data_IF_824146983431
#
_entry.id   IF_824146983431
#
_cell.length_a   1.000
_cell.length_b   1.000
_cell.length_c   1.000
_cell.angle_alpha   90.00
_cell.angle_beta   90.00
_cell.angle_gamma   90.00
#
_symmetry.space_group_name_H-M   'P 1'
#
loop_
_entity.id
_entity.type
_entity.pdbx_description
1 polymer ?
#
# COMPACT_ATOMS: atom_id res chain seq x y z
N UNK A 1 -20.24 -14.87 -6.61
CA UNK A 1 -18.95 -15.61 -7.29
C UNK A 1 -19.00 -16.93 -7.91
N UNK A 2 -18.85 -17.67 -8.59
CA UNK A 2 -18.39 -18.75 -8.23
C UNK A 2 -16.93 -19.18 -7.92
N UNK A 3 -16.71 -20.37 -6.91
CA UNK A 3 -15.85 -20.70 -6.38
C UNK A 3 -15.69 -20.18 -4.92
N UNK A 4 -16.76 -19.95 -4.35
CA UNK A 4 -16.50 -19.44 -2.68
C UNK A 4 -16.27 -20.95 -1.76
N UNK A 5 -16.89 -22.19 -2.43
CA UNK A 5 -16.47 -23.54 -1.03
C UNK A 5 -15.60 -23.12 -0.70
N UNK A 6 -15.26 -23.36 0.37
CA UNK A 6 -13.74 -23.36 0.97
C UNK A 6 -13.18 -22.29 1.60
N UNK A 7 -13.81 -20.89 1.16
CA UNK A 7 -13.02 -19.67 1.38
C UNK A 7 -13.62 -19.61 2.85
N UNK A 8 -13.03 -18.52 3.63
CA UNK A 8 -13.25 -18.25 4.69
C UNK A 8 -14.21 -17.19 4.58
N UNK A 9 -15.18 -16.72 5.11
CA UNK A 9 -16.31 -16.09 4.84
C UNK A 9 -16.19 -14.55 6.02
N UNK A 10 -15.57 -13.46 5.25
CA UNK A 10 -15.59 -12.30 6.11
C UNK A 10 -16.56 -10.95 5.33
N UNK A 11 -17.86 -11.26 4.74
CA UNK A 11 -18.37 -9.91 4.31
C UNK A 11 -19.29 -9.77 5.44
N UNK A 12 -19.64 -10.24 6.64
CA UNK A 12 -19.53 -9.62 7.86
C UNK A 12 -18.77 -8.15 8.44
N UNK A 13 -17.65 -8.16 8.09
CA UNK A 13 -16.75 -7.43 8.13
C UNK A 13 -16.68 -6.02 7.42
N UNK A 14 -16.76 -5.13 8.82
CA UNK A 14 -16.79 -3.66 8.26
C UNK A 14 -14.87 -3.17 7.76
N UNK A 15 -14.97 -3.33 6.21
CA UNK A 15 -13.81 -3.19 5.44
C UNK A 15 -13.98 -1.86 4.06
N UNK A 16 -13.21 -1.26 4.29
CA UNK A 16 -13.34 -0.19 2.75
C UNK A 16 -12.14 -0.67 1.78
N UNK A 17 -12.24 -0.09 0.39
CA UNK A 17 -11.38 0.77 -0.01
C UNK A 17 -10.86 1.80 -0.38
N UNK A 18 -9.65 2.02 -0.05
CA UNK A 18 -9.17 3.62 -0.07
C UNK A 18 -8.32 3.64 -1.15
N UNK A 19 -8.43 4.45 -2.14
CA UNK A 19 -7.90 4.37 -3.61
C UNK A 19 -8.51 6.44 -4.43
N UNK A 20 -7.68 6.53 -5.85
CA UNK A 20 -7.94 7.96 -5.95
C UNK A 20 -8.87 7.64 -6.68
N UNK A 21 -10.04 8.96 -7.08
CA UNK A 21 -10.91 9.48 -7.68
C UNK A 21 -11.72 8.92 -8.48
N UNK A 22 -10.07 8.49 -9.47
CA UNK A 22 -10.58 8.06 -11.06
C UNK A 22 -10.37 6.32 -11.13
N UNK A 23 -9.79 5.69 -9.99
CA UNK A 23 -9.17 4.12 -9.89
C UNK A 23 -10.91 3.29 -10.19
N UNK A 24 -10.67 2.57 -11.12
CA UNK A 24 -11.52 1.53 -11.64
C UNK A 24 -11.33 0.40 -11.16
N UNK A 25 -10.00 -0.16 -11.22
CA UNK A 25 -9.16 -1.32 -10.44
C UNK A 25 -8.78 -1.00 -9.02
N UNK A 26 -9.58 -2.20 -8.04
CA UNK A 26 -9.67 -1.77 -6.81
C UNK A 26 -9.00 -3.25 -6.23
N UNK A 27 -8.09 -3.11 -6.16
CA UNK A 27 -7.11 -4.35 -5.52
C UNK A 27 -6.76 -4.59 -4.90
N UNK A 28 -6.98 -3.80 -3.39
CA UNK A 28 -6.78 -3.93 -2.22
C UNK A 28 -8.05 -3.43 -1.15
N UNK A 29 -8.37 -3.87 -0.67
CA UNK A 29 -9.62 -3.60 0.70
C UNK A 29 -8.94 -4.14 2.46
N UNK A 30 -8.85 -3.13 2.89
CA UNK A 30 -9.14 -2.61 4.24
C UNK A 30 -9.99 -3.04 5.61
N UNK A 31 -9.35 -3.78 6.91
CA UNK A 31 -10.05 -3.80 7.84
C UNK A 31 -9.33 -3.23 9.14
N UNK A 32 -10.26 -2.87 9.81
CA UNK A 32 -9.48 -2.72 11.37
C UNK A 32 -10.47 -3.05 12.68
N UNK A 33 -9.88 -4.03 13.40
CA UNK A 33 -11.05 -3.97 14.36
C UNK A 33 -10.32 -3.98 16.18
N UNK A 34 -10.38 -3.64 17.51
CA UNK A 34 -10.03 -3.84 18.51
C UNK A 34 -10.28 -5.67 18.47
N UNK A 35 -9.30 -5.91 19.39
CA UNK A 35 -9.64 -7.18 20.19
C UNK A 35 -8.58 -6.80 21.38
N UNK A 36 -9.22 -6.83 22.59
CA UNK A 36 -8.86 -6.23 23.47
C UNK A 36 -7.85 -5.10 23.46
N UNK A 37 -6.47 -5.43 23.65
CA UNK A 37 -5.42 -3.97 23.42
C UNK A 37 -4.87 -3.87 21.93
N UNK A 38 -4.93 -5.09 21.50
CA UNK A 38 -4.70 -5.62 20.07
C UNK A 38 -5.45 -4.88 18.81
N UNK A 39 -4.57 -4.13 17.72
CA UNK A 39 -5.30 -4.19 16.32
C UNK A 39 -5.67 -5.51 15.74
N UNK A 40 -6.30 -5.88 15.30
CA UNK A 40 -6.76 -6.72 14.22
C UNK A 40 -7.18 -6.28 13.13
N UNK A 41 -5.49 -5.87 12.23
CA UNK A 41 -5.54 -5.32 10.65
C UNK A 41 -5.69 -6.31 10.09
N UNK A 42 -6.89 -6.29 9.03
CA UNK A 42 -7.08 -7.40 7.65
C UNK A 42 -6.86 -6.38 6.66
N UNK A 43 -6.33 -7.42 5.41
CA UNK A 43 -5.14 -6.42 4.65
C UNK A 43 -5.86 -7.19 3.69
N UNK A 44 -6.76 -7.16 2.41
CA UNK A 44 -7.56 -7.88 1.40
C UNK A 44 -7.18 -7.67 0.00
N UNK A 45 -6.42 -8.69 -0.62
CA UNK A 45 -6.40 -8.55 -2.12
C UNK A 45 -7.37 -9.24 -3.08
N UNK A 46 -7.32 -9.02 -4.23
CA UNK A 46 -8.34 -9.18 -5.08
C UNK A 46 -7.14 -10.89 -5.79
N UNK A 47 -8.21 -12.15 -5.52
CA UNK A 47 -7.59 -12.99 -5.83
C UNK A 47 -7.79 -13.14 -7.70
N UNK A 48 -6.92 -12.45 -7.69
CA UNK A 48 -6.40 -12.53 -9.79
C UNK A 48 -6.24 -13.67 -10.16
N UNK A 49 -5.53 -14.88 -9.41
CA UNK A 49 -5.29 -15.93 -9.60
C UNK A 49 -6.23 -16.90 -9.82
N UNK A 50 -7.41 -17.01 -8.79
CA UNK A 50 -8.77 -17.51 -9.44
C UNK A 50 -9.04 -17.72 -10.59
N UNK A 51 -8.73 -16.56 -11.59
CA UNK A 51 -9.43 -16.22 -12.51
C UNK A 51 -8.39 -16.12 -13.32
N UNK A 52 -7.43 -16.54 -13.39
CA UNK A 52 -5.98 -16.32 -14.83
C UNK A 52 -5.01 -17.07 -14.38
N UNK A 53 -5.99 -18.91 -14.69
CA UNK A 53 -5.04 -20.03 -14.31
C UNK A 53 -3.55 -20.05 -15.71
N UNK A 54 -3.21 -20.37 -14.61
CA UNK A 54 -1.40 -21.10 -15.09
C UNK A 54 -1.88 -21.63 -16.78
N UNK A 55 -0.74 -20.90 -17.65
CA UNK A 55 -1.09 -21.44 -19.38
C UNK A 55 -2.34 -21.40 -19.99
N UNK A 56 -2.76 -20.47 -19.19
CA UNK A 56 -4.68 -20.10 -19.86
C UNK A 56 -4.06 -18.96 -21.21
N UNK A 57 -4.75 -18.90 -21.70
CA UNK A 57 -4.60 -17.89 -22.99
C UNK A 57 -4.69 -16.15 -22.17
N UNK A 58 -5.07 -15.95 -20.85
CA UNK A 58 -4.97 -14.86 -20.10
C UNK A 58 -3.56 -14.52 -19.55
N UNK A 59 -3.14 -15.82 -19.16
CA UNK A 59 -2.12 -15.78 -18.50
C UNK A 59 -0.96 -15.74 -19.69
N UNK A 60 -0.93 -16.14 -20.57
CA UNK A 60 0.25 -16.77 -21.73
C UNK A 60 0.09 -14.72 -22.15
N UNK A 61 -0.64 -13.79 -22.40
CA UNK A 61 -1.17 -12.61 -22.89
C UNK A 61 -0.47 -11.73 -21.45
N UNK A 62 -1.02 -11.61 -20.73
CA UNK A 62 -0.52 -11.37 -19.40
C UNK A 62 0.93 -11.22 -19.11
N UNK A 63 1.32 -12.67 -19.39
CA UNK A 63 3.24 -12.51 -19.54
C UNK A 63 3.76 -11.69 -20.50
N UNK A 64 3.52 -12.17 -21.45
CA UNK A 64 3.71 -11.05 -22.82
C UNK A 64 3.85 -9.60 -22.84
N UNK A 65 2.81 -8.97 -21.90
CA UNK A 65 2.52 -7.12 -21.35
C UNK A 65 3.09 -7.30 -20.08
N UNK A 66 3.44 -7.84 -19.34
CA UNK A 66 4.32 -7.72 -17.88
C UNK A 66 3.96 -7.39 -16.98
N UNK A 67 3.24 -5.76 -17.50
CA UNK A 67 2.55 -4.79 -17.03
C UNK A 67 1.52 -4.23 -17.38
N UNK A 68 0.79 -3.28 -16.60
CA UNK A 68 -0.30 -2.48 -16.76
C UNK A 68 0.70 -1.14 -17.01
N UNK A 69 0.48 -0.07 -18.33
CA UNK A 69 0.77 0.95 -18.94
C UNK A 69 0.18 2.28 -18.66
N UNK A 70 0.18 3.03 -17.67
CA UNK A 70 -0.17 4.32 -17.20
C UNK A 70 0.40 5.46 -18.18
N UNK A 71 -0.82 5.69 -19.11
CA UNK A 71 -0.36 7.11 -19.52
C UNK A 71 -1.21 8.01 -19.00
N UNK A 72 -0.70 9.42 -19.54
CA UNK A 72 -1.17 10.52 -19.29
C UNK A 72 -3.08 10.50 -18.75
N UNK A 73 -3.28 9.89 -20.12
CA UNK A 73 -4.81 10.31 -20.59
C UNK A 73 -5.68 8.75 -20.64
N UNK A 74 -5.04 7.60 -20.08
CA UNK A 74 -5.34 6.58 -20.47
C UNK A 74 -4.52 5.43 -19.93
N UNK A 75 -5.09 4.18 -19.37
CA UNK A 75 -4.38 2.93 -19.30
C UNK A 75 -4.56 2.08 -20.26
N UNK A 76 -3.41 1.24 -20.52
CA UNK A 76 -3.40 0.02 -21.91
C UNK A 76 -2.94 -1.26 -20.34
N UNK A 77 -4.44 -1.64 -20.15
CA UNK A 77 -3.70 -2.97 -18.54
C UNK A 77 -3.71 -3.77 -19.52
N UNK A 78 -2.98 -4.45 -18.39
CA UNK A 78 -2.15 -6.10 -18.20
C UNK A 78 -2.80 -7.46 -18.74
N UNK A 79 -4.39 -7.35 -18.05
CA UNK A 79 -5.73 -7.79 -18.23
C UNK A 79 -6.68 -7.32 -18.74
N UNK A 80 -7.43 -7.93 -19.27
CA UNK A 80 -9.15 -7.22 -19.71
C UNK A 80 -9.47 -6.25 -18.88
N UNK A 81 -10.51 -5.50 -18.99
CA UNK A 81 -11.09 -4.50 -18.20
C UNK A 81 -12.04 -5.20 -17.33
N UNK A 82 -12.88 -6.25 -17.83
CA UNK A 82 -13.90 -7.19 -17.55
C UNK A 82 -13.38 -7.87 -15.99
N UNK A 83 -12.23 -8.43 -16.36
CA UNK A 83 -11.16 -8.64 -15.30
C UNK A 83 -10.73 -7.24 -13.80
N UNK A 84 -9.70 -6.61 -14.60
CA UNK A 84 -9.17 -5.72 -13.58
C UNK A 84 -10.41 -4.68 -12.95
N UNK A 85 -11.52 -4.35 -13.98
CA UNK A 85 -12.44 -3.13 -13.38
C UNK A 85 -13.37 -4.08 -12.98
N UNK A 86 -13.79 -4.75 -12.73
CA UNK A 86 -15.29 -6.01 -13.07
C UNK A 86 -15.27 -6.77 -12.25
N UNK A 87 -14.57 -7.98 -12.49
CA UNK A 87 -14.65 -9.36 -11.12
C UNK A 87 -13.61 -9.40 -10.11
N UNK A 88 -12.53 -8.91 -10.60
CA UNK A 88 -11.27 -8.78 -9.33
C UNK A 88 -11.74 -7.49 -8.52
N UNK A 89 -12.06 -6.25 -9.17
CA UNK A 89 -11.88 -5.08 -8.55
C UNK A 89 -13.10 -5.31 -7.51
N UNK A 90 -12.67 -5.14 -6.30
CA UNK A 90 -13.17 -5.00 -4.69
C UNK A 90 -14.07 -4.14 -4.63
N UNK A 91 -14.94 -3.84 -5.66
CA UNK A 91 -16.64 -3.00 -5.93
C UNK A 91 -16.79 -2.88 -4.88
N UNK A 92 -17.32 -1.49 -4.07
CA UNK A 92 -18.74 -1.61 -2.84
C UNK A 92 -19.63 -2.54 -2.97
N UNK A 93 -20.36 -3.25 -2.05
CA UNK A 93 -21.56 -3.92 -2.09
C UNK A 93 -21.44 -5.33 -2.79
N UNK A 94 -20.30 -5.37 -3.34
CA UNK A 94 -19.91 -6.85 -4.43
C UNK A 94 -19.35 -8.02 -3.97
N UNK A 95 -20.03 -8.63 -3.25
CA UNK A 95 -18.95 -10.44 -3.05
C UNK A 95 -17.61 -10.49 -3.53
N UNK A 96 -16.66 -10.74 -3.91
CA UNK A 96 -15.46 -10.36 -4.16
C UNK A 96 -14.72 -11.68 -3.55
N UNK A 97 -13.72 -12.26 -4.51
CA UNK A 97 -12.27 -13.42 -3.65
C UNK A 97 -11.83 -12.71 -3.42
N UNK A 98 -10.82 -13.07 -2.54
CA UNK A 98 -9.52 -12.11 -2.23
C UNK A 98 -8.85 -13.46 -1.54
N UNK A 99 -7.05 -12.75 -1.37
CA UNK A 99 -6.54 -13.39 -0.46
C UNK A 99 -6.44 -12.45 0.76
N UNK A 100 -6.48 -12.57 1.60
CA UNK A 100 -6.12 -12.24 3.31
C UNK A 100 -5.19 -12.11 3.95
N UNK A 101 -4.28 -11.39 3.99
CA UNK A 101 -3.35 -11.35 5.22
C UNK A 101 -4.44 -10.83 6.51
N UNK A 102 -4.27 -11.49 7.81
CA UNK A 102 -5.25 -10.58 9.04
C UNK A 102 -4.18 -10.76 9.89
N UNK A 103 -3.50 -9.93 10.56
CA UNK A 103 -2.57 -9.82 11.52
C UNK A 103 -2.75 -8.67 12.94
N UNK A 104 -2.81 -9.75 14.20
CA UNK A 104 -3.19 -9.44 15.50
C UNK A 104 -1.63 -8.53 15.62
N UNK A 105 -2.01 -7.16 15.87
CA UNK A 105 -0.74 -6.05 15.78
C UNK A 105 -0.81 -5.39 17.56
N UNK A 106 0.72 -5.18 18.46
CA UNK A 106 -0.01 -5.27 19.68
C UNK A 106 0.44 -3.47 19.84
N UNK A 107 -0.04 -2.57 20.74
CA UNK A 107 0.32 -1.56 20.69
C UNK A 107 2.08 -0.76 20.23
N UNK A 108 2.83 -1.51 19.95
CA UNK A 108 4.17 -1.64 20.24
C UNK A 108 4.56 -1.38 18.65
N UNK A 109 3.00 -1.55 17.52
CA UNK A 109 3.66 -1.94 16.41
C UNK A 109 4.19 -3.65 15.78
N UNK A 110 3.77 -4.58 16.66
CA UNK A 110 4.69 -6.14 16.60
C UNK A 110 3.34 -6.63 16.26
N UNK A 111 3.91 -7.51 14.97
CA UNK A 111 2.65 -8.87 14.82
C UNK A 111 2.77 -9.85 15.78
N UNK A 112 1.93 -10.30 16.35
CA UNK A 112 1.85 -11.30 17.89
C UNK A 112 1.45 -12.57 17.13
N UNK A 113 0.50 -12.58 16.09
CA UNK A 113 -0.24 -13.23 15.43
C UNK A 113 -0.54 -13.08 14.12
N UNK A 114 -0.79 -14.03 13.03
CA UNK A 114 -1.25 -14.11 12.12
C UNK A 114 -1.88 -14.76 11.05
N UNK A 115 -3.20 -14.59 10.01
CA UNK A 115 -3.60 -15.75 9.03
C UNK A 115 -3.27 -15.43 7.74
N UNK A 116 -2.91 -15.75 7.06
CA UNK A 116 -3.04 -15.93 5.32
C UNK A 116 -3.92 -17.08 4.74
N UNK A 117 -5.37 -16.22 4.17
CA UNK A 117 -6.35 -17.48 3.94
C UNK A 117 -7.04 -16.80 2.72
N UNK A 118 -7.43 -17.91 1.82
CA UNK A 118 -8.25 -17.62 0.97
C UNK A 118 -9.71 -17.16 1.22
N UNK A 119 -10.18 -16.10 0.83
CA UNK A 119 -11.42 -14.83 1.42
C UNK A 119 -12.46 -14.92 0.22
N UNK A 120 -13.79 -14.87 1.46
CA UNK A 120 -14.73 -14.16 0.60
C UNK A 120 -14.94 -13.01 1.35
N UNK A 121 -14.98 -11.62 0.58
CA UNK A 121 -15.20 -10.42 0.97
C UNK A 121 -16.29 -9.48 0.49
N UNK A 122 -16.65 -8.42 1.01
CA UNK A 122 -17.45 -7.29 0.48
C UNK A 122 -17.45 -6.04 1.41
N UNK A 123 -16.89 -5.00 0.18
CA UNK A 123 -16.58 -3.41 0.42
C UNK A 123 -17.78 -3.03 0.76
N UNK A 124 -17.75 -2.50 2.20
CA UNK A 124 -18.95 -1.37 2.76
C UNK A 124 -18.77 -0.39 2.11
N UNK A 125 -18.10 0.14 1.90
CA UNK A 125 -17.69 1.27 1.32
C UNK A 125 -16.49 1.54 0.47
N UNK A 126 -16.79 2.38 -0.86
CA UNK A 126 -15.36 2.58 -1.79
C UNK A 126 -15.26 4.08 -1.07
N UNK A 127 -13.72 4.47 -0.48
CA UNK A 127 -13.35 5.71 0.20
C UNK A 127 -12.44 6.08 -0.92
N UNK A 128 -12.09 7.15 -1.19
CA UNK A 128 -11.24 7.93 -1.96
C UNK A 128 -9.99 8.76 -0.88
N UNK A 129 -9.02 9.25 -0.76
CA UNK A 129 -7.52 9.58 -0.58
C UNK A 129 -8.15 11.06 0.30
N UNK A 130 -8.96 11.56 -0.36
CA UNK A 130 -9.33 13.06 -0.52
C UNK A 130 -10.33 12.90 0.90
N UNK A 131 -11.65 11.88 0.57
CA UNK A 131 -12.69 12.08 1.80
C UNK A 131 -12.29 11.44 2.93
N UNK A 132 -10.82 10.35 3.03
CA UNK A 132 -10.35 9.81 4.24
C UNK A 132 -9.64 11.40 5.05
N UNK A 133 -8.58 12.23 4.17
CA UNK A 133 -7.85 12.99 4.66
C UNK A 133 -8.78 14.17 5.14
N UNK A 134 -9.87 14.24 4.62
CA UNK A 134 -11.09 15.52 5.12
C UNK A 134 -11.74 14.90 6.49
N UNK A 135 -11.81 13.54 6.73
CA UNK A 135 -12.05 12.85 7.71
C UNK A 135 -11.17 13.27 8.91
N UNK A 136 -9.88 12.63 8.20
CA UNK A 136 -8.71 12.33 9.37
C UNK A 136 -8.20 13.87 9.68
N UNK A 137 -7.71 14.23 8.50
CA UNK A 137 -6.62 15.61 8.54
C UNK A 137 -7.66 16.90 8.74
N UNK A 138 -8.62 17.53 7.65
CA UNK A 138 -9.19 18.64 7.49
C UNK A 138 -10.46 19.20 8.67
N UNK A 139 -10.87 17.24 9.65
CA UNK A 139 -11.94 17.37 10.38
C UNK A 139 -13.11 17.78 9.19
N UNK A 140 -13.53 17.79 8.11
CA UNK A 140 -14.78 18.46 7.66
C UNK A 140 -16.21 17.65 8.13
N UNK A 141 -16.75 18.39 8.58
CA UNK A 141 -17.91 18.13 9.40
C UNK A 141 -19.32 17.58 8.66
N UNK A 142 -19.26 17.82 7.35
CA UNK A 142 -20.36 17.13 6.27
C UNK A 142 -19.35 15.89 5.83
N UNK A 143 -18.27 15.62 5.77
CA UNK A 143 -17.30 14.31 5.64
C UNK A 143 -17.76 13.64 6.26
N UNK A 144 -17.64 13.91 7.65
CA UNK A 144 -17.32 12.73 9.02
C UNK A 144 -19.01 12.82 9.29
N UNK A 145 -20.27 13.55 9.07
CA UNK A 145 -21.63 13.16 9.25
C UNK A 145 -21.76 11.94 7.86
N UNK A 146 -21.65 12.00 7.05
CA UNK A 146 -21.70 11.19 5.44
C UNK A 146 -21.15 9.69 6.13
N UNK A 147 -19.69 9.64 6.43
CA UNK A 147 -19.42 8.85 6.58
C UNK A 147 -18.94 8.55 8.45
N UNK A 148 -19.77 8.54 9.19
CA UNK A 148 -19.71 8.66 10.71
C UNK A 148 -19.67 7.42 11.54
N UNK A 149 -20.73 6.11 10.53
CA UNK A 149 -19.99 4.67 10.82
C UNK A 149 -18.74 4.24 10.46
N UNK A 150 -17.71 4.91 10.16
CA UNK A 150 -16.53 4.21 9.47
C UNK A 150 -15.29 5.43 10.19
N UNK A 151 -16.11 6.51 10.93
CA UNK A 151 -14.87 7.45 11.33
C UNK A 151 -14.31 6.69 12.22
N UNK A 152 -14.79 5.51 13.66
CA UNK A 152 -14.26 5.16 14.25
C UNK A 152 -12.83 4.18 13.97
N UNK A 153 -13.26 3.74 13.17
CA UNK A 153 -12.24 2.99 12.24
C UNK A 153 -11.17 3.21 11.45
N UNK A 154 -11.68 4.52 11.20
CA UNK A 154 -10.19 5.48 10.26
C UNK A 154 -9.42 6.06 11.71
N UNK A 155 -9.96 6.50 12.58
CA UNK A 155 -8.70 6.86 13.55
C UNK A 155 -8.14 6.18 14.25
N UNK A 156 -8.58 4.52 14.60
CA UNK A 156 -7.93 4.02 15.05
C UNK A 156 -7.22 2.74 13.75
N UNK A 157 -7.17 3.44 12.74
CA UNK A 157 -6.64 2.89 11.65
C UNK A 157 -5.13 4.03 11.37
N UNK A 158 -5.65 5.72 11.74
CA UNK A 158 -4.42 6.60 11.60
C UNK A 158 -3.63 5.92 12.55
N UNK A 159 -4.76 5.75 14.13
CA UNK A 159 -3.04 4.99 15.39
C UNK A 159 -1.97 3.96 14.81
N UNK A 160 -2.83 3.36 14.20
CA UNK A 160 -2.02 2.24 14.35
C UNK A 160 -0.86 2.42 12.74
N UNK A 161 -1.05 3.51 11.88
CA UNK A 161 -0.39 3.45 10.87
C UNK A 161 0.84 4.68 11.55
N UNK A 162 0.24 5.61 12.45
CA UNK A 162 1.53 5.94 13.16
C UNK A 162 2.80 5.22 14.05
N UNK A 163 2.17 4.02 14.24
CA UNK A 163 2.75 3.18 15.24
C UNK A 163 3.68 2.79 14.56
N UNK A 164 3.32 2.09 13.61
CA UNK A 164 4.07 1.09 12.34
C UNK A 164 5.35 2.03 11.45
N UNK A 165 4.57 3.56 10.79
CA UNK A 165 5.35 4.06 10.81
C UNK A 165 6.69 4.33 11.83
N UNK A 166 6.58 5.05 12.81
CA UNK A 166 7.32 5.01 13.62
C UNK A 166 8.24 4.07 13.85
N UNK A 167 8.50 2.72 13.97
CA UNK A 167 8.76 1.55 13.95
C UNK A 167 9.66 1.41 12.99
N UNK A 168 9.10 1.26 11.47
CA UNK A 168 9.57 1.86 10.64
C UNK A 168 11.24 2.61 10.42
N UNK A 169 10.62 4.11 10.77
CA UNK A 169 11.46 4.75 10.82
C UNK A 169 12.89 4.43 12.06
N UNK A 170 12.16 4.42 12.93
CA UNK A 170 13.20 3.31 14.32
C UNK A 170 14.11 2.32 13.42
N UNK A 171 14.13 1.84 12.66
CA UNK A 171 14.69 0.76 11.83
C UNK A 171 15.13 1.35 10.86
N UNK A 172 15.57 2.42 10.61
CA UNK A 172 16.43 3.36 9.47
C UNK A 172 15.59 3.60 7.92
N UNK A 173 14.26 3.13 8.02
CA UNK A 173 13.74 3.26 7.23
C UNK A 173 14.09 4.53 6.33
N UNK A 174 14.05 4.86 4.77
CA UNK A 174 14.04 6.16 4.28
C UNK A 174 13.16 6.37 4.13
N UNK A 175 12.62 7.69 4.01
CA UNK A 175 11.21 8.36 3.30
C UNK A 175 11.39 9.29 2.44
N UNK A 176 11.72 9.13 1.48
CA UNK A 176 12.23 9.81 0.23
C UNK A 176 10.47 10.34 -0.14
N UNK A 177 10.48 11.72 0.24
CA UNK A 177 9.13 12.68 -0.16
C UNK A 177 9.79 13.36 -1.52
N UNK A 178 9.96 12.90 -2.39
CA UNK A 178 10.24 13.14 -3.67
C UNK A 178 8.56 13.65 -4.41
N UNK A 179 8.73 15.27 -4.79
CA UNK A 179 7.14 15.76 -5.45
C UNK A 179 7.24 14.61 -6.83
N UNK A 180 5.99 14.01 -6.81
CA UNK A 180 5.31 13.57 -7.83
C UNK A 180 4.43 14.11 -8.77
N UNK A 181 4.80 14.00 -10.19
CA UNK A 181 3.70 15.33 -10.74
C UNK A 181 2.56 14.62 -11.15
N UNK A 182 1.16 15.07 -10.96
CA UNK A 182 -0.01 14.98 -11.60
C UNK A 182 -0.25 15.60 -12.90
N UNK A 183 -0.36 15.32 -14.34
CA UNK A 183 -0.41 16.52 -15.75
C UNK A 183 -2.10 16.27 -15.39
N UNK A 184 -2.30 17.48 -15.74
CA UNK A 184 -3.95 18.12 -15.65
C UNK A 184 -4.40 18.83 -17.08
N UNK A 185 -5.04 17.36 -17.55
CA UNK A 185 -5.69 17.90 -18.80
C UNK A 185 -7.01 17.99 -19.13
N UNK A 186 -7.39 18.68 -20.22
CA UNK A 186 -8.63 19.41 -20.61
C UNK A 186 -9.82 18.55 -20.93
N UNK A 187 -10.91 18.54 -21.11
CA UNK A 187 -12.21 17.76 -22.09
C UNK A 187 -11.00 16.92 -23.52
N UNK A 188 -10.66 17.58 -24.07
CA UNK A 188 -9.98 17.66 -25.32
C UNK A 188 -8.71 16.36 -25.24
N UNK A 189 -8.20 16.20 -23.69
CA UNK A 189 -6.97 15.55 -23.44
C UNK A 189 -5.60 16.46 -23.64
N UNK A 190 -5.59 18.01 -23.52
CA UNK A 190 -4.80 18.96 -23.86
C UNK A 190 -3.87 19.19 -22.24
N UNK A 191 -2.54 19.25 -22.10
CA UNK A 191 -2.04 19.47 -20.99
C UNK A 191 -2.49 21.24 -20.47
N UNK A 192 -3.33 21.42 -19.36
CA UNK A 192 -3.82 22.39 -18.96
C UNK A 192 -3.09 23.14 -17.46
N UNK A 193 -2.41 21.92 -16.88
CA UNK A 193 -1.60 22.08 -15.73
C UNK A 193 -0.60 21.07 -15.19
N UNK A 194 0.09 21.22 -14.24
CA UNK A 194 0.89 20.60 -13.80
C UNK A 194 1.00 20.79 -12.64
N UNK A 195 0.44 19.74 -11.46
CA UNK A 195 0.44 19.31 -10.24
C UNK A 195 1.22 18.99 -9.23
N UNK A 196 1.48 18.91 -8.39
CA UNK A 196 2.82 17.94 -6.96
C UNK A 196 1.10 16.93 -6.56
N UNK A 197 1.58 15.48 -7.09
CA UNK A 197 0.61 15.02 -6.30
C UNK A 197 0.66 15.01 -4.66
N UNK A 198 -0.53 15.30 -4.03
CA UNK A 198 -0.60 14.89 -2.68
C UNK A 198 -0.98 13.79 -1.68
N UNK A 199 0.33 13.57 -1.18
CA UNK A 199 0.60 12.26 -0.66
C UNK A 199 0.67 12.68 0.90
N UNK A 200 -0.74 12.38 1.21
CA UNK A 200 -1.11 12.69 2.47
C UNK A 200 -1.50 11.41 3.39
N UNK A 201 -2.29 11.99 4.68
CA UNK A 201 -2.45 11.18 5.43
C UNK A 201 -3.32 9.85 5.53
N UNK A 202 -3.96 9.66 4.44
CA UNK A 202 -4.58 8.71 3.69
C UNK A 202 -3.93 7.60 2.94
N UNK A 203 -3.18 8.37 2.07
CA UNK A 203 -2.05 7.70 1.23
C UNK A 203 -0.91 6.67 1.71
N UNK A 204 -0.67 7.65 3.10
CA UNK A 204 0.53 6.99 4.07
C UNK A 204 -0.02 5.69 4.90
N UNK A 205 -1.44 6.20 4.95
CA UNK A 205 -2.14 4.88 5.82
C UNK A 205 -2.00 3.40 5.28
N UNK A 206 -2.79 4.33 3.81
CA UNK A 206 -2.51 2.74 2.99
C UNK A 206 -0.71 1.87 2.71
N UNK A 207 -0.20 3.25 2.50
CA UNK A 207 1.48 2.40 2.30
C UNK A 207 1.71 1.86 3.21
N UNK A 208 1.25 2.21 4.91
CA UNK A 208 2.25 1.18 5.83
C UNK A 208 1.10 0.06 6.05
N UNK A 209 0.21 0.12 5.58
CA UNK A 209 -1.01 -0.80 5.68
C UNK A 209 -0.25 -1.83 4.67
N UNK A 210 0.09 -1.66 3.79
CA UNK A 210 0.68 -2.81 2.56
C UNK A 210 1.85 -3.15 2.66
N UNK A 211 2.72 -2.69 3.90
CA UNK A 211 3.93 -2.71 4.08
C UNK A 211 3.86 -3.67 4.66
N UNK A 212 3.28 -3.80 6.12
CA UNK A 212 3.55 -4.60 7.33
C UNK A 212 2.84 -5.99 6.51
N UNK A 213 1.71 -5.78 5.91
CA UNK A 213 0.96 -6.77 5.12
C UNK A 213 2.71 -7.64 4.20
N UNK A 214 2.89 -7.22 3.55
CA UNK A 214 4.14 -7.72 2.40
C UNK A 214 4.98 -8.21 3.15
N UNK A 215 5.70 -7.73 4.37
CA UNK A 215 6.44 -8.42 5.41
C UNK A 215 6.04 -9.51 6.12
N UNK A 216 5.08 -9.26 6.78
CA UNK A 216 4.37 -10.52 7.24
C UNK A 216 4.31 -11.69 6.62
N UNK A 217 3.87 -11.47 5.16
CA UNK A 217 3.20 -13.00 4.21
C UNK A 217 4.85 -12.93 3.64
N UNK A 218 5.58 -12.19 3.35
CA UNK A 218 7.41 -13.02 2.82
C UNK A 218 7.91 -13.52 4.20
N UNK A 219 7.67 -13.41 5.17
CA UNK A 219 8.40 -13.68 6.78
C UNK A 219 7.75 -14.90 7.00
N UNK A 220 6.44 -15.45 6.27
CA UNK A 220 6.07 -16.42 6.95
C UNK A 220 6.04 -17.27 6.15
N UNK A 221 6.31 -17.54 4.42
CA UNK A 221 6.65 -18.24 3.23
C UNK A 221 7.94 -18.33 3.47
N UNK A 222 9.23 -17.33 4.05
CA UNK A 222 10.43 -18.23 4.51
C UNK A 222 10.82 -18.95 5.23
N UNK A 223 9.67 -18.52 6.39
CA UNK A 223 9.94 -19.86 7.39
C UNK A 223 9.95 -21.15 6.90
N UNK A 224 8.67 -21.10 6.14
CA UNK A 224 7.87 -22.22 5.73
C UNK A 224 8.93 -22.81 4.60
N UNK A 225 10.28 -22.30 4.41
CA UNK A 225 10.53 -22.57 3.03
C UNK A 225 10.05 -23.38 1.92
N UNK A 226 8.90 -22.33 1.56
CA UNK A 226 8.24 -22.55 0.19
C UNK A 226 8.68 -21.94 -1.00
N UNK A 227 8.73 -22.33 -2.12
CA UNK A 227 9.20 -21.58 -3.16
C UNK A 227 8.13 -20.02 -3.20
N UNK A 228 8.58 -18.94 -3.19
CA UNK A 228 7.90 -17.63 -3.36
C UNK A 228 9.13 -16.51 -4.10
N UNK A 229 8.08 -15.91 -4.53
CA UNK A 229 8.79 -14.63 -5.34
C UNK A 229 9.12 -13.31 -4.35
N UNK A 230 9.88 -13.23 -4.17
CA UNK A 230 10.12 -12.11 -3.09
C UNK A 230 10.89 -10.58 -4.10
N UNK A 231 10.35 -9.73 -3.50
CA UNK A 231 11.05 -7.95 -3.35
C UNK A 231 11.97 -7.68 -2.94
N UNK A 232 12.99 -7.93 -3.59
CA UNK A 232 14.42 -7.70 -2.44
C UNK A 232 15.07 -6.08 -3.33
N UNK A 233 15.88 -5.40 -2.69
CA UNK A 233 16.49 -4.45 -2.66
C UNK A 233 18.28 -4.34 -2.16
N UNK A 234 18.88 -4.27 -3.18
CA UNK A 234 20.46 -4.55 -3.18
C UNK A 234 20.91 -3.52 -2.01
N UNK A 235 21.99 -3.25 -1.34
CA UNK A 235 23.06 -2.17 -1.06
C UNK A 235 22.97 -1.47 -1.53
N UNK A 236 23.22 -0.25 -1.42
CA UNK A 236 23.99 0.93 -2.12
C UNK A 236 25.07 0.51 -2.70
N UNK A 237 25.26 0.97 -3.82
CA UNK A 237 26.37 0.77 -4.42
C UNK A 237 27.98 1.82 -3.80
N UNK A 238 29.16 1.08 -3.06
CA UNK A 238 30.01 1.41 -2.87
C UNK A 238 30.63 2.95 -4.00
N UNK A 239 31.22 2.76 -4.75
CA UNK A 239 31.36 3.79 -5.28
C UNK A 239 30.51 5.10 -5.60
N UNK A 240 29.19 4.59 -5.73
CA UNK A 240 28.10 6.06 -5.50
C UNK A 240 28.32 6.01 -4.59
N UNK A 241 28.12 5.77 -2.65
CA UNK A 241 28.22 5.77 -1.59
C UNK A 241 29.60 6.83 -1.27
N UNK A 242 30.48 6.08 -2.11
CA UNK A 242 31.81 7.45 -1.85
C UNK A 242 32.19 8.53 -2.54
N UNK A 243 31.35 8.26 -3.68
CA UNK A 243 30.89 10.29 -4.71
C UNK A 243 30.19 10.58 -3.85
N UNK A 244 28.65 10.40 -3.19
CA UNK A 244 27.82 11.35 -2.53
C UNK A 244 28.72 11.61 -1.43
N UNK A 245 29.82 10.56 -0.38
CA UNK A 245 30.35 11.16 0.92
C UNK A 245 31.21 12.17 0.38
N UNK A 246 32.35 12.24 -0.78
CA UNK A 246 33.20 13.38 -1.26
C UNK A 246 32.11 14.68 -1.98
N UNK A 247 31.04 14.34 -2.46
CA UNK A 247 30.18 15.73 -2.66
C UNK A 247 29.94 16.59 -1.10
N UNK A 248 29.12 15.42 -0.37
CA UNK A 248 28.35 16.24 0.61
C UNK A 248 29.74 16.99 1.61
N UNK A 249 30.58 16.14 1.63
CA UNK A 249 31.89 16.92 2.64
C UNK A 249 32.50 18.19 2.03
N UNK A 250 31.59 18.62 0.80
CA UNK A 250 32.05 20.14 0.34
C UNK A 250 30.94 21.26 1.55
N UNK A 251 29.92 20.42 1.71
CA UNK A 251 28.60 21.18 1.98
C UNK A 251 29.22 21.06 3.53
N UNK A 252 30.17 21.03 4.18
CA UNK A 252 30.22 20.34 5.62
C UNK A 252 29.63 18.86 6.20
N UNK A 253 28.94 18.45 5.54
CA UNK A 253 28.26 16.75 5.95
C UNK A 253 29.60 15.95 6.02
N UNK A 254 29.02 14.63 7.13
CA UNK A 254 29.80 13.66 6.96
C UNK A 254 28.85 12.25 6.87
N UNK A 255 28.86 11.60 6.49
CA UNK A 255 28.69 10.40 6.01
C UNK A 255 29.68 9.43 6.82
N UNK A 256 29.04 8.10 7.59
CA UNK A 256 29.79 7.16 8.31
C UNK A 256 29.65 6.24 7.42
N UNK A 257 31.02 5.82 6.67
CA UNK A 257 30.64 4.67 6.27
C UNK A 257 31.61 3.33 7.09
N UNK A 258 30.58 2.37 7.61
CA UNK A 258 31.35 1.29 7.81
C UNK A 258 32.86 0.57 6.97
N UNK A 259 33.52 -0.36 7.86
CA UNK A 259 34.02 -1.07 7.13
C UNK A 259 33.49 -2.06 5.73
N UNK A 260 32.68 -2.43 5.03
CA UNK A 260 32.25 -2.85 4.37
C UNK A 260 30.47 -2.33 3.45
N UNK A 261 29.71 -1.74 4.76
CA UNK A 261 28.57 -1.31 4.08
C UNK A 261 27.80 -0.01 4.95
N UNK A 262 27.35 0.54 4.43
CA UNK A 262 26.62 1.74 4.94
C UNK A 262 25.00 1.79 5.55
N UNK A 263 24.75 1.52 6.57
CA UNK A 263 23.55 0.96 7.23
C UNK A 263 22.67 2.13 6.74
N UNK A 264 21.57 2.21 6.73
CA UNK A 264 20.14 3.10 6.40
C UNK A 264 20.36 4.06 7.04
N UNK A 265 20.38 3.69 8.19
CA UNK A 265 20.31 4.61 9.35
C UNK A 265 20.95 6.00 9.27
N UNK A 266 22.67 5.78 8.68
CA UNK A 266 23.56 6.60 8.78
C UNK A 266 23.04 7.96 7.43
N UNK A 267 22.07 7.32 6.33
CA UNK A 267 21.49 7.51 5.05
C UNK A 267 20.96 8.70 5.84
N UNK A 268 19.75 7.86 6.26
CA UNK A 268 18.33 8.50 7.26
C UNK A 268 19.01 9.67 8.26
N UNK A 269 20.30 9.89 9.18
CA UNK A 269 20.38 10.80 9.74
C UNK A 269 21.00 12.08 8.93
N UNK A 270 21.27 11.66 7.78
CA UNK A 270 22.24 12.74 6.67
C UNK A 270 21.12 13.16 5.98
N UNK A 271 19.67 12.72 5.42
CA UNK A 271 18.65 13.79 5.13
C UNK A 271 18.14 14.46 6.29
N UNK A 272 17.70 13.92 6.94
CA UNK A 272 17.71 14.63 8.38
C UNK A 272 18.50 16.08 8.93
N UNK A 273 19.30 15.79 8.52
CA UNK A 273 20.49 16.89 8.70
C UNK A 273 20.34 18.01 7.58
N UNK A 274 19.96 17.58 6.45
CA UNK A 274 19.58 18.69 4.85
C UNK A 274 18.76 18.85 4.96
N UNK A 275 17.63 18.44 5.24
CA UNK A 275 16.20 19.11 5.57
C UNK A 275 15.58 20.28 5.74
N UNK A 276 15.32 20.94 4.27
CA UNK A 276 15.24 22.54 5.39
C UNK A 276 16.04 23.50 4.87
N UNK A 277 17.42 23.09 4.31
CA UNK A 277 19.02 23.62 4.24
C UNK A 277 18.71 24.03 2.78
#
# INVERSE_FOLDING_TARGET
PAHMAGRMDLRDWMMVTIDGEDAKDLDDAVSLYMDGDNYVLGVHIADVSNYVQEHSALDVEALKRGTSVYLVDRVIPMLPRELSNGICSLNEGCDRLALSCIMTINKKGEVIDHKIAETVIKTNRRMTYTNVKKILADKDAAVIEEYKELVPMFEKMAELAAILRKKRMKRGSIDFDFPETKVVLDEDGHPIDIKPYDRNVATKLIEDFMLIANETVAEDYFWQEVPFVYRTHENPDEEKIKKLSTFINNFGYTLHIGSDEVHPKELQKLLSKIEGT
#
